data_IF_272223686659
#
_entry.id   IF_272223686659
#
_cell.length_a   1.000
_cell.length_b   1.000
_cell.length_c   1.000
_cell.angle_alpha   90.00
_cell.angle_beta   90.00
_cell.angle_gamma   90.00
#
_symmetry.space_group_name_H-M   'P 1'
#
loop_
_entity.id
_entity.type
_entity.pdbx_description
1 polymer ?
#
# COMPACT_ATOMS: atom_id res chain seq x y z
N UNK A 1 0.87 42.32 22.69
CA UNK A 1 1.91 40.79 23.17
C UNK A 1 1.01 40.03 22.07
N UNK A 2 1.90 40.19 20.47
CA UNK A 2 0.78 38.81 19.83
C UNK A 2 2.24 38.20 19.70
N UNK A 3 2.13 37.07 20.26
CA UNK A 3 3.18 35.69 20.47
C UNK A 3 3.11 34.94 18.93
N UNK A 4 3.90 35.09 17.84
CA UNK A 4 4.99 33.92 17.66
C UNK A 4 3.77 33.45 16.33
N UNK A 5 3.58 33.78 15.50
CA UNK A 5 3.63 32.64 14.30
C UNK A 5 4.63 32.05 13.25
N UNK A 6 5.61 31.32 14.88
CA UNK A 6 6.92 30.13 13.86
C UNK A 6 6.52 29.31 13.85
N UNK A 7 5.31 28.80 12.31
CA UNK A 7 5.10 27.49 12.03
C UNK A 7 6.35 26.94 11.22
N UNK A 8 7.08 26.21 12.42
CA UNK A 8 8.09 25.26 12.01
C UNK A 8 6.97 24.03 11.19
N UNK A 9 7.18 23.98 9.81
CA UNK A 9 6.72 23.10 9.46
C UNK A 9 6.35 21.90 9.70
N UNK A 10 5.22 21.39 9.60
CA UNK A 10 5.20 19.95 10.14
C UNK A 10 6.61 19.20 10.64
N UNK A 11 7.12 18.48 11.27
CA UNK A 11 7.93 17.46 11.44
C UNK A 11 7.41 16.02 10.59
N UNK A 12 8.41 15.13 10.05
CA UNK A 12 7.53 13.58 10.04
C UNK A 12 7.31 13.15 11.44
N UNK A 13 6.19 12.53 10.99
CA UNK A 13 5.28 11.87 11.87
C UNK A 13 4.75 10.98 11.61
N UNK A 14 5.22 9.17 12.00
CA UNK A 14 5.17 7.84 11.51
C UNK A 14 3.77 7.66 10.69
N UNK A 15 2.76 8.10 11.58
CA UNK A 15 1.31 7.76 11.48
C UNK A 15 0.76 8.50 10.55
N UNK A 16 1.27 9.83 10.35
CA UNK A 16 0.80 11.16 9.56
C UNK A 16 1.19 11.04 8.43
N UNK A 17 2.66 10.57 8.05
CA UNK A 17 3.30 9.96 7.08
C UNK A 17 2.08 9.21 6.26
N UNK A 18 1.70 7.82 6.87
CA UNK A 18 1.17 7.00 6.08
C UNK A 18 0.08 7.29 6.01
N UNK A 19 -0.91 7.84 6.58
CA UNK A 19 -2.21 8.46 6.07
C UNK A 19 -2.65 9.25 5.07
N UNK A 20 -1.46 10.38 5.09
CA UNK A 20 -1.02 10.99 3.61
C UNK A 20 -0.94 10.50 2.58
N UNK A 21 0.54 9.38 2.53
CA UNK A 21 -0.12 8.35 1.50
C UNK A 21 -1.04 7.32 0.97
N UNK A 22 -1.82 6.87 1.94
CA UNK A 22 -2.91 6.23 1.77
C UNK A 22 -3.97 7.36 1.24
N UNK A 23 -4.10 8.86 1.75
CA UNK A 23 -4.75 10.04 0.71
C UNK A 23 -4.37 9.83 -0.27
N UNK A 24 -3.39 9.98 -0.83
CA UNK A 24 -2.71 10.77 -1.84
C UNK A 24 -2.66 9.39 -2.97
N UNK A 25 -3.13 8.16 -2.90
CA UNK A 25 -3.24 6.95 -3.36
C UNK A 25 -4.87 6.56 -3.69
N UNK A 26 -5.55 7.33 -3.28
CA UNK A 26 -7.21 6.73 -2.79
C UNK A 26 -8.01 8.14 -3.74
N UNK A 27 -6.63 9.41 -3.34
CA UNK A 27 -7.90 10.63 -3.94
C UNK A 27 -6.97 11.42 -4.35
N UNK A 28 -5.43 11.00 -4.90
CA UNK A 28 -4.72 11.68 -6.01
C UNK A 28 -5.23 11.33 -7.31
N UNK A 29 -4.32 11.82 -8.32
CA UNK A 29 -4.12 11.67 -9.74
C UNK A 29 -3.53 10.12 -9.85
N UNK A 30 -4.23 9.80 -10.82
CA UNK A 30 -3.46 8.35 -11.48
C UNK A 30 -2.37 8.02 -11.68
N UNK A 31 -1.56 9.52 -12.27
CA UNK A 31 -0.05 9.86 -12.71
C UNK A 31 0.75 10.02 -11.60
N UNK A 32 0.46 9.87 -10.19
CA UNK A 32 1.48 10.61 -9.63
C UNK A 32 1.46 9.16 -8.34
N UNK A 33 0.51 8.17 -8.97
CA UNK A 33 0.65 7.08 -7.45
C UNK A 33 1.43 6.22 -7.70
N UNK A 34 2.66 5.65 -8.95
CA UNK A 34 3.53 5.24 -8.88
C UNK A 34 4.69 6.02 -8.14
N UNK A 35 4.91 7.59 -8.15
CA UNK A 35 5.80 7.94 -7.23
C UNK A 35 5.93 7.99 -6.12
N UNK A 36 4.21 7.96 -5.46
CA UNK A 36 3.90 7.74 -3.89
C UNK A 36 4.18 6.49 -3.48
N UNK A 37 4.59 5.41 -4.18
CA UNK A 37 4.48 4.06 -3.86
C UNK A 37 5.95 3.45 -4.04
N UNK A 38 6.92 4.23 -4.79
CA UNK A 38 8.14 4.62 -5.48
C UNK A 38 9.14 5.25 -3.96
N UNK A 39 8.77 6.32 -3.89
CA UNK A 39 8.86 7.20 -2.40
C UNK A 39 9.00 6.92 -0.95
N UNK A 40 7.42 6.04 -1.18
CA UNK A 40 7.35 5.25 -0.06
C UNK A 40 8.36 3.75 0.82
N UNK A 41 8.05 3.08 -0.49
CA UNK A 41 9.18 2.02 -0.71
C UNK A 41 10.86 2.41 -0.58
N UNK A 42 11.45 3.32 -1.38
CA UNK A 42 12.64 4.11 -0.96
C UNK A 42 12.84 4.41 0.78
N UNK A 43 11.76 5.03 1.48
CA UNK A 43 12.14 5.20 2.62
C UNK A 43 11.96 4.16 3.70
N UNK A 44 10.71 2.76 3.60
CA UNK A 44 10.59 1.70 4.19
C UNK A 44 12.38 1.21 3.67
N UNK A 45 12.94 1.22 3.02
CA UNK A 45 14.12 0.07 2.64
C UNK A 45 15.03 0.86 3.63
N UNK A 46 15.45 2.61 3.95
CA UNK A 46 15.77 2.83 4.11
C UNK A 46 15.87 2.66 6.21
N UNK A 47 14.65 2.53 6.42
CA UNK A 47 14.50 2.48 7.82
C UNK A 47 14.70 0.54 8.28
N UNK A 48 15.15 0.46 7.37
CA UNK A 48 15.39 -1.68 7.54
C UNK A 48 14.43 -2.42 6.93
N UNK A 49 13.30 -1.90 6.27
CA UNK A 49 11.89 -2.51 5.83
C UNK A 49 12.09 -2.92 4.49
N UNK A 50 13.17 -3.19 3.97
CA UNK A 50 13.66 -3.93 2.67
C UNK A 50 12.75 -4.65 2.00
N UNK A 51 12.12 -5.78 2.65
CA UNK A 51 11.14 -6.79 2.44
C UNK A 51 10.15 -6.27 2.30
N UNK A 52 9.49 -5.21 3.27
CA UNK A 52 8.08 -4.93 2.85
C UNK A 52 8.42 -3.54 1.72
N UNK A 53 9.11 -3.34 1.49
CA UNK A 53 9.41 -2.21 0.10
C UNK A 53 9.21 -2.83 -1.24
N UNK A 54 9.79 -4.30 -0.90
CA UNK A 54 9.72 -4.76 -2.45
C UNK A 54 8.68 -5.53 -2.39
N UNK A 55 7.82 -6.14 -1.44
CA UNK A 55 6.57 -6.34 -1.55
C UNK A 55 5.22 -5.53 -2.21
N UNK A 56 5.84 -4.26 -1.67
CA UNK A 56 5.21 -2.94 -2.01
C UNK A 56 5.32 -2.86 -3.80
N UNK A 57 6.24 -2.81 -4.42
CA UNK A 57 6.34 -2.39 -5.53
C UNK A 57 6.23 -3.82 -6.05
N UNK A 58 6.16 -4.86 -5.73
CA UNK A 58 5.49 -6.18 -6.77
C UNK A 58 4.17 -6.34 -7.15
N UNK A 59 3.35 -5.70 -5.69
CA UNK A 59 1.98 -5.78 -5.91
C UNK A 59 1.68 -4.28 -6.22
N UNK A 60 2.34 -3.11 -7.04
CA UNK A 60 1.60 -2.23 -7.53
C UNK A 60 2.00 -2.57 -8.75
N UNK A 61 3.14 -3.38 -9.44
CA UNK A 61 3.14 -3.45 -10.57
C UNK A 61 2.38 -4.70 -11.08
N UNK A 62 1.69 -5.59 -10.05
CA UNK A 62 1.33 -6.45 -10.44
C UNK A 62 -0.50 -6.07 -10.72
N UNK A 63 -0.87 -4.89 -9.92
CA UNK A 63 -2.29 -4.11 -10.25
C UNK A 63 -2.30 -3.49 -11.32
N UNK A 64 -1.51 -2.51 -11.41
CA UNK A 64 -1.78 -1.67 -12.27
C UNK A 64 -0.80 -2.10 -13.70
N UNK A 65 -0.45 -2.91 -13.94
CA UNK A 65 0.49 -3.45 -15.17
C UNK A 65 0.96 -2.27 -15.89
N UNK A 66 1.66 -1.23 -14.98
CA UNK A 66 2.63 0.03 -15.69
C UNK A 66 3.93 -0.79 -15.51
N UNK A 67 5.08 -0.06 -15.75
CA UNK A 67 6.33 -0.46 -16.09
C UNK A 67 6.79 -0.18 -14.40
N UNK A 68 8.07 -0.55 -14.44
CA UNK A 68 8.78 -0.13 -12.83
C UNK A 68 9.27 1.16 -13.05
N UNK A 69 9.64 1.76 -14.04
CA UNK A 69 10.14 2.86 -14.09
C UNK A 69 9.15 3.77 -13.30
N UNK A 70 7.37 3.91 -13.75
CA UNK A 70 6.89 4.96 -13.27
C UNK A 70 7.10 4.86 -11.63
N UNK A 71 7.47 4.09 -10.49
CA UNK A 71 8.14 4.15 -9.54
C UNK A 71 8.99 4.92 -9.55
N UNK A 72 9.86 4.89 -10.41
CA UNK A 72 11.53 6.03 -10.15
C UNK A 72 10.70 7.42 -10.88
N UNK A 73 10.35 8.46 -9.69
CA UNK A 73 9.50 9.65 -9.50
C UNK A 73 10.65 10.21 -9.96
N UNK A 74 12.01 10.25 -9.72
CA UNK A 74 12.93 11.17 -10.80
C UNK A 74 14.03 10.60 -10.97
N UNK A 75 15.23 10.83 -11.25
CA UNK A 75 16.65 10.13 -11.08
C UNK A 75 17.12 10.18 -10.24
N UNK A 76 16.80 11.08 -8.91
CA UNK A 76 17.45 10.93 -7.36
C UNK A 76 16.88 9.39 -6.66
N UNK A 77 15.50 9.30 -7.32
CA UNK A 77 15.15 8.33 -6.72
C UNK A 77 15.86 6.87 -7.53
N UNK A 78 15.94 7.09 -8.40
CA UNK A 78 15.90 5.86 -9.23
C UNK A 78 18.20 5.55 -8.87
N UNK A 79 18.66 6.89 -8.69
CA UNK A 79 20.29 6.38 -8.14
C UNK A 79 20.02 5.71 -6.64
N UNK A 80 18.63 6.40 -6.15
CA UNK A 80 18.78 5.73 -4.47
C UNK A 80 18.41 4.10 -4.65
N UNK A 81 17.45 3.63 -5.24
CA UNK A 81 17.12 2.34 -5.45
C UNK A 81 18.43 1.54 -5.77
N UNK A 82 19.16 2.24 -6.68
CA UNK A 82 20.26 1.16 -7.47
C UNK A 82 21.86 0.96 -6.49
N UNK A 83 21.90 1.90 -5.64
CA UNK A 83 22.98 2.24 -4.51
C UNK A 83 22.24 0.99 -3.16
N UNK A 84 20.93 0.99 -2.92
CA UNK A 84 20.35 0.36 -1.77
C UNK A 84 20.36 -1.07 -2.17
N UNK A 85 19.88 -1.43 -3.29
CA UNK A 85 20.10 -2.83 -4.48
C UNK A 85 21.76 -3.37 -4.15
N UNK A 86 22.66 -2.50 -5.22
CA UNK A 86 23.96 -2.69 -4.06
C UNK A 86 24.66 -3.10 -3.16
N UNK A 87 24.24 -2.26 -2.19
CA UNK A 87 24.21 -2.62 -0.93
C UNK A 87 24.18 -3.81 -0.33
N UNK A 88 22.73 -4.10 -0.42
CA UNK A 88 21.95 -5.29 -0.06
C UNK A 88 22.18 -6.61 -0.84
N UNK A 89 23.24 -6.28 -1.83
CA UNK A 89 23.38 -7.51 -2.89
C UNK A 89 22.23 -8.18 -3.39
N UNK A 90 20.85 -7.47 -3.25
CA UNK A 90 19.73 -8.38 -3.83
C UNK A 90 19.59 -7.50 -4.59
N UNK A 91 18.97 -8.30 -5.91
CA UNK A 91 18.06 -7.30 -7.18
C UNK A 91 16.86 -7.80 -7.11
N UNK A 92 15.94 -7.31 -6.51
CA UNK A 92 14.43 -7.59 -6.54
C UNK A 92 13.61 -8.38 -8.10
N UNK A 93 13.17 -9.22 -7.42
CA UNK A 93 11.89 -8.89 -8.96
C UNK A 93 11.29 -8.23 -9.98
N UNK A 94 10.91 -6.91 -9.18
CA UNK A 94 9.75 -5.94 -9.81
C UNK A 94 11.15 -4.90 -10.42
N UNK A 95 12.50 -5.06 -10.27
CA UNK A 95 13.34 -4.45 -10.96
C UNK A 95 14.00 -4.74 -12.40
N UNK A 96 13.61 -5.72 -12.92
CA UNK A 96 13.51 -6.43 -14.02
C UNK A 96 13.50 -6.07 -15.70
N UNK A 97 12.32 -4.71 -15.28
CA UNK A 97 12.08 -3.77 -16.09
C UNK A 97 13.09 -2.52 -16.25
N UNK A 98 13.83 -2.60 -15.54
CA UNK A 98 15.13 -1.05 -15.12
C UNK A 98 15.95 -1.39 -16.09
N UNK A 99 16.39 0.20 -16.96
CA UNK A 99 17.47 -0.13 -17.08
C UNK A 99 18.90 -0.23 -15.94
N UNK A 100 20.10 -1.46 -16.63
CA UNK A 100 20.94 -1.88 -15.34
C UNK A 100 21.28 -0.21 -14.94
N UNK A 101 21.68 -0.02 -14.18
CA UNK A 101 22.57 0.88 -13.26
C UNK A 101 23.77 0.79 -12.44
N UNK A 102 24.32 1.47 -13.32
CA UNK A 102 25.98 0.98 -12.43
C UNK A 102 26.44 2.13 -11.34
N UNK A 103 26.08 1.64 -10.34
CA UNK A 103 25.58 1.96 -8.94
C UNK A 103 27.33 2.59 -8.32
N UNK A 104 28.27 2.82 -9.30
CA UNK A 104 29.60 3.58 -8.75
C UNK A 104 29.44 4.57 -9.88
N UNK A 105 28.80 4.04 -10.77
CA UNK A 105 28.77 5.69 -11.89
C UNK A 105 27.85 6.73 -11.17
N UNK A 106 26.75 5.99 -10.71
CA UNK A 106 25.54 6.42 -10.31
C UNK A 106 26.01 6.99 -8.76
N UNK A 107 26.93 7.35 -7.84
CA UNK A 107 26.72 7.48 -7.02
C UNK A 107 28.01 9.08 -7.36
N UNK A 108 28.65 8.99 -8.56
CA UNK A 108 29.51 9.96 -8.42
C UNK A 108 28.46 10.99 -9.24
N UNK A 109 27.49 10.47 -10.35
CA UNK A 109 26.17 11.19 -10.41
C UNK A 109 25.53 11.83 -9.33
N UNK A 110 25.35 11.16 -8.44
CA UNK A 110 24.41 11.53 -7.35
C UNK A 110 25.40 12.67 -7.05
N UNK A 111 26.84 12.80 -6.56
CA UNK A 111 27.32 13.52 -5.54
C UNK A 111 27.64 14.89 -6.28
N UNK A 112 27.67 14.71 -7.87
CA UNK A 112 27.40 15.89 -8.62
C UNK A 112 25.96 17.22 -9.08
N UNK A 113 24.88 15.78 -8.08
CA UNK A 113 23.66 16.79 -8.37
C UNK A 113 23.68 17.47 -6.77
N UNK A 114 24.30 16.56 -5.72
CA UNK A 114 24.45 17.13 -4.25
C UNK A 114 24.68 18.43 -4.02
N UNK A 115 25.70 18.41 -4.83
CA UNK A 115 26.43 19.49 -5.07
C UNK A 115 26.31 20.88 -5.70
N UNK A 116 25.22 20.92 -6.79
CA UNK A 116 24.25 21.43 -7.67
C UNK A 116 23.62 22.45 -6.90
N UNK A 117 24.08 23.72 -7.31
CA UNK A 117 22.71 25.09 -6.39
C UNK A 117 21.53 24.63 -7.37
N UNK A 118 20.44 24.67 -6.20
CA UNK A 118 19.11 24.55 -6.82
C UNK A 118 18.84 26.13 -7.40
N UNK A 119 18.69 25.87 -9.20
CA UNK A 119 18.29 27.65 -9.21
C UNK A 119 16.71 27.36 -8.76
N UNK A 120 16.31 28.90 -8.26
CA UNK A 120 14.76 28.94 -8.19
C UNK A 120 14.12 29.49 -9.33
N UNK A 121 14.58 28.96 -10.82
CA UNK A 121 13.83 29.58 -11.47
C UNK A 121 14.12 28.33 -13.07
N UNK A 122 12.99 27.71 -13.14
CA UNK A 122 13.24 27.03 -14.53
C UNK A 122 13.85 27.68 -15.54
N UNK A 123 14.85 26.81 -16.17
CA UNK A 123 15.39 27.40 -16.85
C UNK A 123 14.69 27.79 -18.37
N UNK A 124 13.30 27.63 -18.58
CA UNK A 124 12.71 27.87 -19.85
C UNK A 124 12.18 29.43 -19.73
N UNK A 125 13.44 30.36 -20.23
CA UNK A 125 13.13 31.68 -20.68
C UNK A 125 12.79 31.84 -22.31
N UNK A 126 13.20 30.59 -22.96
CA UNK A 126 12.86 31.02 -24.38
C UNK A 126 14.42 31.72 -24.90
N UNK A 127 14.42 31.91 -26.11
CA UNK A 127 16.06 31.90 -27.38
C UNK A 127 15.95 33.42 -27.41
N UNK A 128 15.49 34.20 -26.95
CA UNK A 128 15.57 35.84 -26.34
C UNK A 128 17.02 36.18 -26.01
N UNK A 129 16.90 37.44 -26.59
CA UNK A 129 18.69 38.13 -26.19
C UNK A 129 18.65 38.86 -24.58
N UNK A 130 17.32 38.80 -24.32
CA UNK A 130 17.22 39.00 -22.70
C UNK A 130 16.91 37.22 -21.59
N UNK A 131 16.35 36.58 -22.42
CA UNK A 131 16.60 35.26 -22.14
C UNK A 131 17.94 34.74 -21.60
N UNK A 132 18.54 35.10 -22.84
CA UNK A 132 20.36 34.84 -22.06
C UNK A 132 21.22 35.46 -21.24
N UNK A 133 20.67 36.99 -21.58
CA UNK A 133 21.24 37.81 -20.35
C UNK A 133 20.28 37.57 -18.65
N UNK A 134 19.20 37.32 -18.97
CA UNK A 134 18.81 36.50 -17.64
C UNK A 134 19.24 35.51 -17.13
N UNK A 135 19.42 34.03 -17.92
CA UNK A 135 20.22 32.87 -17.70
C UNK A 135 21.58 33.13 -17.16
N UNK A 136 22.20 34.17 -17.78
CA UNK A 136 23.45 34.90 -17.35
C UNK A 136 23.75 34.87 -16.01
N UNK A 137 22.53 36.15 -15.62
CA UNK A 137 22.66 36.76 -14.30
C UNK A 137 21.72 35.39 -12.97
N UNK A 138 21.28 34.46 -13.46
CA UNK A 138 20.98 33.72 -12.80
C UNK A 138 21.66 32.63 -12.45
N UNK A 139 22.85 32.05 -13.37
CA UNK A 139 24.10 31.51 -13.25
C UNK A 139 24.96 32.18 -12.31
N UNK A 140 25.41 33.51 -12.16
CA UNK A 140 25.50 34.46 -11.53
C UNK A 140 25.01 35.24 -9.83
N UNK A 141 23.30 34.92 -9.93
CA UNK A 141 23.17 34.73 -8.66
C UNK A 141 23.88 33.16 -7.71
N UNK A 142 24.42 33.30 -6.67
CA UNK A 142 24.78 32.32 -5.78
C UNK A 142 23.58 31.81 -5.06
N UNK A 143 23.07 30.78 -5.81
CA UNK A 143 21.82 30.38 -5.48
C UNK A 143 22.79 28.72 -4.31
N UNK A 144 22.70 29.09 -3.32
CA UNK A 144 23.31 28.49 -2.34
C UNK A 144 22.34 26.47 -2.36
N UNK A 145 23.01 25.93 -2.44
CA UNK A 145 22.38 24.10 -2.77
C UNK A 145 21.70 24.02 -1.42
N UNK A 146 20.91 22.94 -1.94
CA UNK A 146 19.38 23.36 -0.38
C UNK A 146 20.22 22.29 0.65
N UNK A 147 20.20 22.82 1.46
CA UNK A 147 20.77 22.74 2.93
C UNK A 147 20.27 21.10 3.68
N UNK A 148 19.34 20.66 2.72
CA UNK A 148 19.28 18.91 2.75
C UNK A 148 20.40 18.38 2.10
N UNK A 149 20.44 18.74 0.64
CA UNK A 149 21.63 18.00 -0.01
C UNK A 149 23.29 18.34 0.47
N UNK A 150 22.96 19.71 0.74
CA UNK A 150 24.49 19.86 1.55
C UNK A 150 24.81 18.51 3.04
N UNK A 151 23.82 18.81 4.10
CA UNK A 151 23.47 17.60 4.80
C UNK A 151 24.11 15.98 4.59
N UNK A 152 23.44 15.82 3.26
CA UNK A 152 23.79 14.45 2.81
C UNK A 152 24.76 14.09 2.41
N UNK A 153 25.43 14.94 1.54
CA UNK A 153 27.11 15.40 1.24
C UNK A 153 27.65 15.02 2.57
N UNK A 154 27.85 15.85 3.51
CA UNK A 154 28.69 15.71 4.62
C UNK A 154 28.69 14.81 4.92
N UNK A 155 27.08 14.05 5.21
CA UNK A 155 26.90 12.41 5.74
C UNK A 155 27.78 11.59 5.25
N UNK A 156 27.89 11.33 3.68
CA UNK A 156 28.80 10.81 2.88
C UNK A 156 30.02 11.07 3.02
N UNK A 157 30.57 12.41 3.39
CA UNK A 157 31.96 12.41 3.33
C UNK A 157 32.45 11.81 5.09
N UNK A 158 31.47 11.63 5.68
CA UNK A 158 31.98 11.76 7.52
C UNK A 158 33.56 10.63 7.66
N UNK A 159 34.09 10.75 8.44
CA UNK A 159 34.82 10.25 8.91
C UNK A 159 34.80 8.95 9.50
N UNK A 160 33.46 9.16 10.36
CA UNK A 160 33.46 8.09 11.52
C UNK A 160 31.47 8.13 11.78
N UNK A 161 31.18 7.00 12.43
CA UNK A 161 29.54 6.76 12.74
C UNK A 161 29.17 7.03 13.34
N UNK A 162 29.52 8.19 14.43
CA UNK A 162 29.10 9.48 15.24
C UNK A 162 28.79 10.46 14.52
N UNK A 163 30.02 11.20 13.37
CA UNK A 163 29.60 11.71 12.85
C UNK A 163 28.02 12.02 11.60
N UNK A 164 28.27 10.40 11.24
CA UNK A 164 27.35 9.84 10.15
C UNK A 164 25.86 10.31 10.94
N UNK A 165 25.31 9.63 12.24
CA UNK A 165 24.47 9.80 12.75
C UNK A 165 23.83 11.07 13.23
N UNK A 166 24.95 11.52 13.82
CA UNK A 166 24.58 12.92 13.92
C UNK A 166 24.00 13.73 12.60
N UNK A 167 24.41 14.07 11.36
CA UNK A 167 24.56 14.14 10.43
C UNK A 167 23.21 14.05 9.72
N UNK A 168 22.32 12.20 10.19
CA UNK A 168 20.85 11.63 9.59
C UNK A 168 20.38 12.77 10.43
N UNK A 169 20.34 12.77 12.25
CA UNK A 169 19.20 13.40 12.94
C UNK A 169 19.62 14.89 12.57
N UNK A 170 20.49 16.03 12.22
CA UNK A 170 19.96 17.02 11.69
C UNK A 170 19.63 17.07 10.58
N UNK A 171 19.54 16.55 9.62
CA UNK A 171 18.56 16.05 8.21
C UNK A 171 17.30 15.81 8.33
N UNK A 172 17.73 14.73 9.04
CA UNK A 172 15.83 14.42 9.57
C UNK A 172 15.14 15.74 10.61
N UNK A 173 15.73 16.95 11.32
CA UNK A 173 15.34 17.55 11.97
C UNK A 173 14.52 18.78 10.93
N UNK A 174 15.56 18.86 9.70
CA UNK A 174 15.22 19.45 8.65
C UNK A 174 13.96 19.39 7.75
N UNK A 175 14.26 17.88 7.65
CA UNK A 175 13.11 16.89 6.82
C UNK A 175 11.81 17.68 7.70
N UNK A 176 10.47 18.11 6.10
CA UNK A 176 9.66 17.89 6.53
C UNK A 176 8.65 17.09 6.86
N UNK A 177 7.48 16.91 6.68
CA UNK A 177 6.62 15.75 6.63
C UNK A 177 6.66 14.81 5.87
N UNK A 178 7.22 14.70 4.71
CA UNK A 178 7.69 13.90 3.88
C UNK A 178 9.24 14.17 3.35
N UNK A 179 10.26 13.38 4.16
CA UNK A 179 11.38 12.99 3.41
C UNK A 179 12.15 12.76 2.53
N UNK A 180 12.86 13.56 1.88
CA UNK A 180 13.18 13.10 0.00
C UNK A 180 14.14 12.11 0.56
N UNK A 181 14.06 10.81 0.94
CA UNK A 181 15.43 10.25 1.15
C UNK A 181 16.14 10.08 0.07
N UNK A 182 15.84 9.72 -1.54
CA UNK A 182 16.55 9.63 -2.51
C UNK A 182 18.10 10.67 -2.15
N UNK A 183 17.99 12.05 -1.16
CA UNK A 183 18.80 12.47 -1.59
C UNK A 183 20.11 11.74 -0.45
N UNK A 184 19.78 10.83 0.53
CA UNK A 184 20.98 10.29 0.94
C UNK A 184 21.14 8.77 0.28
N UNK A 185 19.88 8.24 -0.23
CA UNK A 185 19.85 6.88 -0.02
C UNK A 185 20.86 6.93 -1.75
N UNK A 186 21.15 7.77 -2.96
CA UNK A 186 22.20 8.22 -3.71
C UNK A 186 23.63 7.83 -3.26
N UNK A 187 23.74 8.19 -1.84
CA UNK A 187 25.24 8.30 -1.12
C UNK A 187 26.26 6.82 -1.13
N UNK A 188 26.70 6.55 -1.93
CA UNK A 188 27.37 5.16 -1.82
C UNK A 188 27.67 5.03 -0.59
N UNK A 189 28.39 5.87 0.07
CA UNK A 189 29.23 5.18 1.39
C UNK A 189 27.59 5.29 2.75
N UNK A 190 26.29 5.49 2.89
CA UNK A 190 25.36 6.02 3.44
C UNK A 190 24.19 4.79 3.00
N UNK A 191 24.60 4.27 1.67
CA UNK A 191 23.79 3.19 1.23
C UNK A 191 23.57 1.67 2.29
N UNK A 192 24.39 1.16 2.48
CA UNK A 192 25.09 -0.12 3.40
C UNK A 192 24.18 0.59 4.83
N UNK A 193 24.49 1.34 5.29
CA UNK A 193 23.84 2.26 6.98
C UNK A 193 22.21 2.16 6.53
N UNK A 194 22.30 2.78 5.17
CA UNK A 194 20.28 2.74 5.27
C UNK A 194 19.34 1.47 5.40
N UNK A 195 20.29 0.76 4.56
CA UNK A 195 19.58 -0.60 3.95
C UNK A 195 19.79 -1.30 5.38
N UNK A 196 20.23 -1.61 6.52
CA UNK A 196 20.36 -1.33 7.79
C UNK A 196 19.53 -1.08 8.30
N UNK A 197 19.06 0.02 8.05
CA UNK A 197 17.93 0.87 8.96
C UNK A 197 18.11 2.07 9.80
N UNK A 198 19.39 2.95 9.37
CA UNK A 198 19.90 3.93 10.38
C UNK A 198 18.89 4.72 10.34
N UNK A 199 18.29 5.32 9.27
CA UNK A 199 16.88 6.35 9.57
C UNK A 199 16.41 5.80 10.69
N UNK A 200 16.26 4.54 10.72
CA UNK A 200 14.64 4.46 11.88
C UNK A 200 14.62 4.92 13.68
N UNK A 201 15.91 5.41 14.24
CA UNK A 201 16.44 5.86 14.98
C UNK A 201 15.82 7.72 14.88
N UNK A 202 16.47 7.89 13.64
CA UNK A 202 16.25 9.68 14.04
C UNK A 202 15.22 10.28 13.09
N UNK A 203 14.25 9.29 12.64
CA UNK A 203 12.99 8.88 12.28
C UNK A 203 11.85 9.12 13.32
N UNK A 204 12.34 8.33 14.35
CA UNK A 204 11.47 7.99 15.38
C UNK A 204 10.34 6.83 15.01
N UNK A 205 10.67 5.88 14.26
CA UNK A 205 9.92 5.12 13.41
C UNK A 205 10.18 3.88 14.86
N UNK A 206 8.75 3.29 15.08
CA UNK A 206 8.71 2.53 15.91
C UNK A 206 8.82 0.77 14.98
N UNK A 207 9.04 -0.02 15.86
CA UNK A 207 9.53 -1.61 15.33
C UNK A 207 8.16 -1.97 14.60
N UNK A 208 8.16 -2.41 13.47
CA UNK A 208 6.86 -3.02 12.82
C UNK A 208 6.31 -2.24 11.66
N UNK A 209 6.70 -0.97 11.74
CA UNK A 209 6.06 0.47 11.18
C UNK A 209 5.77 0.36 9.57
N UNK A 210 7.67 -0.32 9.34
CA UNK A 210 7.75 -0.61 7.67
C UNK A 210 6.63 -1.20 7.08
N UNK A 211 6.08 -2.27 8.08
CA UNK A 211 4.84 -3.67 7.66
C UNK A 211 4.09 -2.70 7.76
N UNK A 212 3.18 -2.15 8.78
CA UNK A 212 2.09 -1.76 8.66
C UNK A 212 1.92 -0.63 7.49
N UNK A 213 2.77 0.37 7.08
CA UNK A 213 2.57 1.50 6.01
C UNK A 213 2.55 0.56 5.34
N UNK A 214 3.56 -0.53 4.64
CA UNK A 214 3.40 -1.38 3.73
C UNK A 214 2.23 -1.88 3.48
N UNK A 215 1.19 -2.48 4.41
CA UNK A 215 0.41 -2.85 4.87
C UNK A 215 -0.99 -2.06 4.52
N UNK A 216 -1.03 -0.98 5.08
CA UNK A 216 -2.10 0.01 4.47
C UNK A 216 -2.00 0.61 3.20
N UNK A 217 -0.83 0.94 2.71
CA UNK A 217 -0.65 1.53 0.68
C UNK A 217 -1.10 0.17 0.10
N UNK A 218 -0.91 -0.89 0.33
CA UNK A 218 -0.82 -2.17 -0.07
C UNK A 218 -3.02 -2.11 0.27
N UNK A 219 -3.77 -1.90 0.96
CA UNK A 219 -4.95 -2.04 1.23
C UNK A 219 -5.52 -0.63 0.13
N UNK A 220 -4.72 0.05 0.58
CA UNK A 220 -5.61 1.29 -0.12
C UNK A 220 -5.60 1.09 -1.45
N UNK A 221 -4.27 0.41 -2.62
CA UNK A 221 -4.45 0.28 -4.00
C UNK A 221 -5.50 -0.99 -3.95
N UNK A 222 -5.76 -1.94 -3.23
CA UNK A 222 -6.88 -2.82 -3.75
C UNK A 222 -8.31 -2.07 -3.66
N UNK A 223 -8.78 -1.04 -2.57
CA UNK A 223 -9.89 -0.05 -2.82
C UNK A 223 -9.47 0.67 -3.87
N UNK A 224 -9.00 0.93 -4.97
CA UNK A 224 -8.95 2.03 -5.78
C UNK A 224 -9.08 1.08 -6.88
N UNK A 225 -8.05 -0.15 -7.07
CA UNK A 225 -7.76 -0.93 -8.69
C UNK A 225 -8.39 -2.41 -7.60
N UNK A 226 -9.61 -2.83 -7.64
CA UNK A 226 -10.30 -4.24 -7.14
C UNK A 226 -9.63 -4.88 -8.26
N UNK A 227 -9.12 -6.04 -7.65
CA UNK A 227 -8.70 -7.04 -8.77
C UNK A 227 -10.05 -7.25 -9.21
N UNK A 228 -10.06 -7.42 -10.91
CA UNK A 228 -11.15 -7.57 -11.76
C UNK A 228 -11.52 -8.80 -11.47
N UNK A 229 -12.83 -9.08 -10.57
CA UNK A 229 -13.66 -10.37 -10.32
C UNK A 229 -13.12 -11.32 -11.28
N UNK A 230 -12.22 -12.10 -10.99
CA UNK A 230 -12.45 -13.71 -12.02
C UNK A 230 -13.58 -14.49 -12.51
N UNK A 231 -13.84 -14.39 -13.56
CA UNK A 231 -15.40 -15.04 -13.56
C UNK A 231 -15.14 -16.78 -13.81
N UNK A 232 -15.11 -16.95 -11.86
CA UNK A 232 -14.90 -18.44 -11.91
C UNK A 232 -16.37 -18.93 -11.36
N UNK A 233 -16.92 -19.89 -11.60
CA UNK A 233 -18.24 -20.29 -10.95
C UNK A 233 -18.24 -20.49 -9.67
N UNK A 234 -19.54 -20.23 -9.02
CA UNK A 234 -19.34 -19.79 -7.33
C UNK A 234 -18.78 -20.74 -6.52
N UNK A 235 -19.11 -22.48 -6.92
CA UNK A 235 -18.44 -23.11 -6.41
C UNK A 235 -16.90 -23.23 -6.39
N UNK A 236 -16.34 -22.97 -7.22
CA UNK A 236 -14.72 -22.64 -7.35
C UNK A 236 -14.98 -21.65 -6.29
N UNK A 237 -15.37 -20.07 -6.58
CA UNK A 237 -14.85 -19.23 -5.43
C UNK A 237 -15.19 -19.87 -3.99
N UNK A 238 -16.23 -19.84 -3.55
CA UNK A 238 -16.47 -21.02 -2.02
C UNK A 238 -15.10 -21.72 -1.79
N UNK A 239 -14.53 -22.44 -2.38
CA UNK A 239 -13.51 -23.47 -2.42
C UNK A 239 -12.55 -22.88 -2.20
N UNK A 240 -12.34 -22.08 -2.94
CA UNK A 240 -10.48 -20.86 -3.01
C UNK A 240 -11.01 -20.05 -1.51
N UNK A 241 -12.32 -19.23 -1.10
CA UNK A 241 -12.94 -18.40 0.33
C UNK A 241 -12.09 -19.27 1.36
N UNK A 242 -12.69 -20.77 1.69
CA UNK A 242 -12.74 -22.26 2.14
C UNK A 242 -10.81 -22.33 2.44
N UNK A 243 -10.34 -22.85 1.35
CA UNK A 243 -8.96 -22.58 1.25
C UNK A 243 -8.18 -21.48 1.59
N UNK A 244 -8.42 -20.05 1.48
CA UNK A 244 -7.77 -19.26 1.70
C UNK A 244 -8.25 -18.41 3.43
N UNK A 245 -9.18 -19.13 3.85
CA UNK A 245 -9.28 -19.26 5.53
C UNK A 245 -8.36 -19.97 6.56
N UNK A 246 -7.25 -20.79 6.10
CA UNK A 246 -6.97 -21.42 6.48
C UNK A 246 -5.33 -21.35 6.39
N UNK A 247 -4.83 -20.69 7.51
CA UNK A 247 -3.28 -20.37 7.42
C UNK A 247 -2.42 -21.47 7.81
N UNK A 248 -3.05 -22.63 8.13
CA UNK A 248 -2.20 -23.66 8.74
C UNK A 248 -1.87 -24.93 7.08
N UNK A 249 -1.19 -24.58 6.36
CA UNK A 249 -1.26 -26.01 5.32
C UNK A 249 -0.98 -27.53 5.64
N UNK A 250 -0.64 -27.69 6.23
CA UNK A 250 -0.68 -28.91 7.23
C UNK A 250 -2.21 -29.35 7.91
N UNK A 251 -3.12 -28.62 7.68
CA UNK A 251 -4.65 -29.30 8.84
C UNK A 251 -5.60 -29.05 7.20
N UNK A 252 -6.23 -30.37 6.85
CA UNK A 252 -7.44 -29.79 6.00
C UNK A 252 -8.44 -29.08 6.14
N UNK A 253 -8.58 -28.55 5.22
CA UNK A 253 -9.69 -27.46 5.10
C UNK A 253 -11.43 -27.73 5.69
N UNK A 254 -12.07 -27.26 6.07
CA UNK A 254 -13.27 -27.37 6.68
C UNK A 254 -13.85 -28.19 5.56
N UNK A 255 -14.66 -29.14 5.71
CA UNK A 255 -15.36 -29.08 4.44
C UNK A 255 -16.73 -28.49 4.35
N UNK A 256 -16.90 -28.29 2.71
CA UNK A 256 -18.16 -27.35 2.57
C UNK A 256 -19.07 -27.76 2.75
N UNK A 257 -19.82 -27.01 3.25
CA UNK A 257 -21.59 -27.27 3.81
C UNK A 257 -22.33 -28.09 2.44
N UNK A 258 -23.05 -29.31 2.50
CA UNK A 258 -23.32 -29.86 1.27
C UNK A 258 -24.50 -28.40 0.96
N UNK A 259 -24.38 -28.45 -0.78
CA UNK A 259 -25.24 -28.02 -1.56
C UNK A 259 -26.98 -28.04 -1.13
N UNK A 260 -27.51 -26.87 -0.96
CA UNK A 260 -28.92 -26.96 -1.05
C UNK A 260 -29.73 -27.46 -1.76
N UNK A 261 -30.25 -28.39 -1.54
CA UNK A 261 -31.53 -28.51 -2.73
C UNK A 261 -32.66 -27.65 -3.00
N UNK A 262 -32.68 -27.66 -4.83
CA UNK A 262 -33.57 -26.96 -5.19
C UNK A 262 -35.14 -26.84 -4.66
N UNK A 263 -35.55 -27.20 -4.03
CA UNK A 263 -36.65 -27.53 -3.18
C UNK A 263 -36.40 -26.70 -2.15
N UNK A 264 -35.27 -26.76 -1.40
CA UNK A 264 -35.39 -26.09 -0.28
C UNK A 264 -34.92 -24.75 -0.44
N UNK A 265 -34.11 -24.28 -1.79
CA UNK A 265 -34.17 -22.67 -1.72
C UNK A 265 -35.52 -22.18 -2.74
N UNK A 266 -36.37 -23.12 -2.82
CA UNK A 266 -37.69 -22.52 -3.55
C UNK A 266 -38.73 -22.44 -2.40
N UNK A 267 -38.64 -23.30 -1.28
CA UNK A 267 -39.03 -23.15 0.28
C UNK A 267 -38.33 -21.59 0.83
N UNK A 268 -37.00 -21.40 1.23
CA UNK A 268 -37.12 -20.58 1.51
C UNK A 268 -37.68 -19.05 0.67
N UNK A 269 -37.48 -19.41 -0.84
CA UNK A 269 -38.04 -18.13 -1.31
C UNK A 269 -39.41 -17.79 -1.35
N UNK A 270 -40.08 -18.82 -1.05
CA UNK A 270 -41.74 -18.96 -0.67
C UNK A 270 -42.18 -18.37 0.45
N UNK A 271 -41.24 -18.36 1.80
CA UNK A 271 -41.10 -17.49 3.06
C UNK A 271 -40.69 -16.28 3.43
N UNK A 272 -39.47 -15.83 2.35
CA UNK A 272 -39.59 -14.38 2.08
C UNK A 272 -40.55 -13.85 1.19
N UNK A 273 -41.14 -14.78 0.05
CA UNK A 273 -42.09 -13.93 -0.26
C UNK A 273 -41.60 -13.07 -1.86
N UNK A 274 -40.14 -13.49 -2.11
CA UNK A 274 -40.25 -12.98 -3.29
C UNK A 274 -38.75 -13.92 -3.61
N UNK A 275 -38.56 -14.04 -5.02
CA UNK A 275 -37.21 -14.89 -5.77
C UNK A 275 -35.87 -14.24 -5.02
N UNK A 276 -35.02 -15.22 -4.76
CA UNK A 276 -33.44 -14.88 -4.49
C UNK A 276 -32.81 -14.21 -5.23
N UNK A 277 -32.02 -13.71 -5.30
CA UNK A 277 -31.24 -13.42 -6.33
C UNK A 277 -29.90 -14.66 -7.18
N UNK A 278 -29.70 -13.97 -7.79
CA UNK A 278 -29.45 -15.62 -9.17
C UNK A 278 -28.12 -16.29 -8.39
N UNK A 279 -27.37 -14.80 -8.54
CA UNK A 279 -25.74 -15.58 -7.67
C UNK A 279 -25.93 -16.06 -6.30
N UNK A 280 -26.73 -14.80 -4.82
CA UNK A 280 -26.76 -15.92 -3.71
C UNK A 280 -27.53 -17.33 -3.93
N UNK A 281 -28.60 -17.78 -5.32
CA UNK A 281 -28.78 -19.33 -5.60
C UNK A 281 -28.00 -19.76 -5.73
N UNK A 282 -26.99 -19.33 -6.51
CA UNK A 282 -25.90 -20.17 -7.61
C UNK A 282 -24.99 -20.39 -6.09
N UNK A 283 -24.63 -19.50 -5.13
CA UNK A 283 -24.30 -20.05 -3.59
C UNK A 283 -24.49 -20.68 -2.84
N UNK A 284 -26.30 -20.89 -2.69
CA UNK A 284 -27.00 -21.57 -2.33
C UNK A 284 -26.81 -23.34 -2.87
N UNK A 285 -27.07 -23.35 -3.74
CA UNK A 285 -26.83 -24.61 -4.89
C UNK A 285 -25.08 -24.94 -4.78
N UNK A 286 -24.19 -24.23 -4.29
CA UNK A 286 -23.12 -24.45 -4.09
C UNK A 286 -22.83 -24.86 -2.75
N UNK A 287 -23.24 -24.42 -1.75
CA UNK A 287 -22.64 -24.27 -0.26
C UNK A 287 -23.71 -23.99 0.72
N UNK A 288 -24.70 -24.65 1.33
CA UNK A 288 -25.89 -24.20 1.89
C UNK A 288 -25.44 -23.96 2.97
N UNK A 289 -25.01 -22.50 3.05
CA UNK A 289 -24.32 -21.58 4.08
C UNK A 289 -22.75 -21.66 3.96
N UNK A 290 -21.80 -20.75 4.89
CA UNK A 290 -20.72 -20.62 5.38
C UNK A 290 -20.32 -20.76 6.35
N UNK A 291 -19.57 -21.49 7.02
CA UNK A 291 -19.05 -20.92 8.43
C UNK A 291 -18.26 -19.73 8.61
N UNK A 292 -18.70 -19.22 10.02
CA UNK A 292 -18.10 -17.90 10.05
C UNK A 292 -16.54 -17.98 9.78
N UNK A 293 -15.80 -16.83 9.86
CA UNK A 293 -14.17 -16.79 10.12
C UNK A 293 -13.94 -15.40 11.09
N UNK A 294 -12.80 -14.66 10.85
CA UNK A 294 -12.36 -13.45 11.59
C UNK A 294 -13.03 -12.51 10.90
N UNK A 295 -13.15 -12.45 9.52
CA UNK A 295 -13.67 -11.27 8.92
C UNK A 295 -15.06 -11.27 8.97
N UNK A 296 -15.92 -12.36 8.10
CA UNK A 296 -16.82 -12.76 7.74
C UNK A 296 -17.82 -13.26 9.02
N UNK A 297 -19.00 -13.45 9.46
CA UNK A 297 -19.64 -14.30 10.47
C UNK A 297 -20.41 -15.07 9.56
N UNK A 298 -21.23 -15.92 10.01
CA UNK A 298 -21.62 -17.26 9.58
C UNK A 298 -22.70 -17.59 8.63
N UNK A 299 -22.58 -17.59 7.11
CA UNK A 299 -23.61 -17.20 6.12
C UNK A 299 -24.75 -18.33 6.83
N UNK A 300 -26.15 -17.89 6.57
CA UNK A 300 -27.13 -18.82 6.87
C UNK A 300 -27.48 -19.70 5.68
N UNK A 301 -27.84 -20.85 6.22
CA UNK A 301 -28.43 -21.99 5.42
C UNK A 301 -29.87 -21.55 4.62
N UNK A 302 -30.39 -22.42 3.64
CA UNK A 302 -31.59 -22.41 2.97
C UNK A 302 -32.90 -22.17 4.05
N UNK A 303 -32.40 -23.03 4.65
CA UNK A 303 -33.76 -22.98 5.53
C UNK A 303 -34.10 -22.41 6.77
N UNK A 304 -32.73 -21.70 6.94
CA UNK A 304 -32.72 -20.29 8.39
C UNK A 304 -33.17 -19.35 7.92
N UNK A 305 -32.85 -18.42 6.44
CA UNK A 305 -33.20 -17.84 5.97
C UNK A 305 -34.91 -17.16 6.20
N UNK A 306 -34.90 -15.57 6.56
CA UNK A 306 -35.91 -14.57 6.92
C UNK A 306 -35.88 -13.48 6.34
N UNK A 307 -36.98 -12.64 6.19
CA UNK A 307 -37.64 -11.35 5.73
C UNK A 307 -37.97 -10.83 6.90
N UNK A 308 -37.21 -9.66 7.16
CA UNK A 308 -37.89 -8.53 7.80
C UNK A 308 -39.55 -8.19 7.18
N UNK A 309 -39.80 -7.01 8.23
CA UNK A 309 -41.01 -6.54 7.54
C UNK A 309 -40.68 -5.53 6.34
N UNK A 310 -40.10 -4.82 6.34
CA UNK A 310 -39.20 -4.21 4.70
C UNK A 310 -38.55 -4.76 3.83
N UNK A 311 -39.38 -6.20 4.13
CA UNK A 311 -38.46 -7.16 3.34
C UNK A 311 -36.84 -7.49 2.73
N UNK A 312 -36.40 -6.93 4.02
CA UNK A 312 -34.69 -6.90 3.56
C UNK A 312 -34.41 -8.52 4.47
N UNK A 313 -33.81 -9.45 3.67
CA UNK A 313 -33.34 -11.04 4.16
C UNK A 313 -32.40 -11.04 4.75
N UNK A 314 -32.09 -11.38 5.53
CA UNK A 314 -31.01 -11.67 6.81
C UNK A 314 -30.28 -12.71 6.07
N UNK A 315 -29.18 -12.79 5.98
CA UNK A 315 -28.35 -14.19 5.58
C UNK A 315 -26.68 -14.39 6.32
N UNK A 316 -26.77 -13.70 7.25
CA UNK A 316 -25.64 -13.98 8.29
C UNK A 316 -26.20 -14.44 9.63
N UNK A 317 -25.35 -14.81 10.16
CA UNK A 317 -25.79 -14.39 12.09
C UNK A 317 -25.31 -13.33 12.48
N UNK A 318 -25.94 -12.90 13.43
CA UNK A 318 -25.89 -11.80 13.86
C UNK A 318 -24.66 -11.42 14.97
N UNK A 319 -23.79 -10.72 14.55
CA UNK A 319 -22.58 -11.02 15.82
C UNK A 319 -22.57 -9.44 16.03
N UNK A 320 -21.40 -9.50 16.33
CA UNK A 320 -20.82 -8.51 18.14
C UNK A 320 -20.23 -7.31 16.41
N UNK A 321 -19.74 -8.01 15.84
CA UNK A 321 -19.20 -7.45 14.28
C UNK A 321 -19.99 -6.97 13.44
N UNK A 322 -20.85 -7.85 13.05
CA UNK A 322 -21.96 -7.47 12.17
C UNK A 322 -22.95 -8.09 11.74
N UNK A 323 -23.63 -7.74 10.57
CA UNK A 323 -24.91 -8.67 10.18
C UNK A 323 -24.52 -8.46 8.40
N UNK A 324 -25.06 -9.50 7.61
CA UNK A 324 -25.04 -9.20 6.39
C UNK A 324 -26.29 -9.59 5.57
N UNK A 325 -26.95 -8.58 5.16
CA UNK A 325 -28.19 -8.45 4.53
C UNK A 325 -28.43 -8.54 2.96
N UNK A 326 -29.27 -8.97 2.48
CA UNK A 326 -29.81 -8.46 0.96
C UNK A 326 -31.22 -8.01 1.13
N UNK A 327 -30.83 -6.44 0.40
CA UNK A 327 -32.07 -5.47 0.66
C UNK A 327 -32.59 -5.21 -0.76
N UNK A 328 -33.65 -5.93 -0.84
CA UNK A 328 -34.53 -5.29 -2.45
C UNK A 328 -34.92 -4.20 -2.78
N UNK A 329 -33.89 -3.50 -3.36
CA UNK A 329 -34.12 -2.54 -4.26
C UNK A 329 -34.73 -2.17 -5.97
N UNK A 330 -34.25 -1.70 -6.76
CA UNK A 330 -34.45 -1.44 -7.63
C UNK A 330 -33.38 -2.76 -8.65
N UNK A 331 -33.15 -3.81 -8.13
CA UNK A 331 -32.34 -4.63 -7.63
C UNK A 331 -32.35 -5.50 -6.19
N UNK A 332 -31.44 -6.39 -6.35
CA UNK A 332 -30.53 -6.70 -5.14
C UNK A 332 -29.63 -6.10 -4.41
N UNK A 333 -29.60 -5.70 -3.32
CA UNK A 333 -28.18 -5.36 -2.95
C UNK A 333 -27.65 -5.97 -1.70
N UNK A 334 -25.88 -6.39 -1.69
CA UNK A 334 -25.93 -6.74 0.02
C UNK A 334 -24.76 -5.73 0.86
N UNK A 335 -25.75 -5.53 1.87
CA UNK A 335 -25.33 -4.62 3.08
C UNK A 335 -24.79 -5.40 4.09
N UNK A 336 -23.62 -4.87 4.57
CA UNK A 336 -22.72 -5.76 5.96
C UNK A 336 -22.88 -4.09 6.53
N UNK A 337 -23.23 -4.44 7.93
CA UNK A 337 -23.14 -3.47 8.73
C UNK A 337 -22.49 -3.87 10.05
N UNK A 338 -21.84 -2.94 10.42
CA UNK A 338 -20.93 -3.18 11.61
C UNK A 338 -21.05 -1.74 12.43
N UNK A 339 -21.47 -2.31 13.60
CA UNK A 339 -21.92 -1.05 14.50
C UNK A 339 -20.57 -0.32 14.84
N UNK A 340 -19.50 -0.46 14.47
CA UNK A 340 -18.23 0.28 14.91
C UNK A 340 -17.84 0.95 13.65
N UNK A 341 -18.02 0.38 12.44
CA UNK A 341 -17.50 1.05 10.79
C UNK A 341 -18.29 1.25 10.08
N UNK A 342 -19.02 1.16 10.30
CA UNK A 342 -20.59 1.92 9.86
C UNK A 342 -21.18 0.62 8.68
N UNK A 343 -21.65 0.90 7.73
CA UNK A 343 -22.10 0.06 6.35
C UNK A 343 -21.38 -0.21 4.98
N UNK A 344 -21.00 -1.11 4.46
CA UNK A 344 -20.77 -0.93 2.97
C UNK A 344 -21.54 -1.87 2.38
N UNK A 345 -22.04 -1.44 1.23
CA UNK A 345 -22.54 -1.84 0.08
C UNK A 345 -22.01 -2.75 -1.02
N UNK A 346 -22.66 -3.74 -1.70
CA UNK A 346 -22.11 -4.86 -2.70
C UNK A 346 -23.06 -4.87 -3.52
N UNK A 347 -23.00 -4.32 -4.97
CA UNK A 347 -23.67 -4.55 -6.13
C UNK A 347 -24.00 -6.10 -6.31
N UNK A 348 -23.64 -7.25 -5.95
CA UNK A 348 -24.27 -8.70 -5.91
C UNK A 348 -23.41 -9.43 -4.46
N UNK A 349 -24.15 -10.55 -4.18
CA UNK A 349 -23.23 -11.62 -2.83
C UNK A 349 -22.27 -12.02 -3.89
N UNK A 350 -21.99 -12.18 -5.67
CA UNK A 350 -20.75 -12.62 -5.40
C UNK A 350 -19.65 -11.31 -5.44
N UNK A 351 -19.99 -10.43 -5.59
CA UNK A 351 -18.99 -9.18 -5.12
C UNK A 351 -18.94 -9.40 -3.63
N UNK A 352 -19.59 -9.31 -2.88
CA UNK A 352 -18.86 -9.73 -1.81
C UNK A 352 -18.11 -10.49 -1.02
N UNK A 353 -18.49 -11.76 -1.62
CA UNK A 353 -17.48 -13.32 -1.88
C UNK A 353 -16.43 -12.59 -2.35
N UNK A 354 -16.15 -12.12 -3.68
CA UNK A 354 -15.29 -11.78 -4.55
C UNK A 354 -14.32 -10.38 -3.15
N UNK A 355 -14.64 -9.82 -2.59
CA UNK A 355 -13.73 -8.75 -1.58
C UNK A 355 -13.62 -9.31 -0.34
N UNK A 356 -14.10 -10.50 0.07
CA UNK A 356 -13.74 -11.58 1.39
C UNK A 356 -13.20 -12.28 0.78
N UNK A 357 -12.74 -12.63 -0.36
CA UNK A 357 -11.38 -13.49 -0.83
C UNK A 357 -10.09 -12.59 -1.11
N UNK A 358 -10.67 -11.58 -1.26
CA UNK A 358 -9.12 -10.59 -1.41
C UNK A 358 -8.49 -10.07 -0.02
N UNK A 359 -9.82 -9.69 1.01
CA UNK A 359 -8.94 -9.81 2.37
C UNK A 359 -8.37 -10.90 2.76
N UNK A 360 -8.83 -11.94 2.67
CA UNK A 360 -8.44 -13.08 3.41
C UNK A 360 -7.00 -13.37 2.65
N UNK A 361 -6.72 -13.12 1.45
CA UNK A 361 -5.56 -13.14 0.65
C UNK A 361 -4.25 -12.17 1.18
N UNK A 362 -4.78 -11.22 1.55
CA UNK A 362 -3.71 -10.47 2.50
C UNK A 362 -3.00 -10.85 3.94
N UNK A 363 -4.21 -11.62 4.47
CA UNK A 363 -3.66 -12.04 5.82
C UNK A 363 -2.44 -12.70 5.65
N UNK A 364 -2.61 -13.86 4.95
CA UNK A 364 -1.45 -15.04 4.91
C UNK A 364 -0.43 -14.40 4.34
N UNK A 365 0.17 -13.30 3.59
CA UNK A 365 1.43 -13.02 3.40
C UNK A 365 2.83 -12.51 4.68
N UNK A 366 1.52 -12.48 5.78
CA UNK A 366 2.02 -11.82 7.14
C UNK A 366 2.38 -12.99 8.07
N UNK A 367 2.77 -14.43 7.89
CA UNK A 367 2.57 -15.03 8.68
C UNK A 367 3.61 -16.01 8.42
N UNK A 368 4.50 -15.81 8.25
CA UNK A 368 5.77 -16.39 7.94
C UNK A 368 6.01 -17.48 9.39
N UNK A 369 5.75 -18.71 8.85
CA UNK A 369 6.19 -19.66 10.38
C UNK A 369 7.30 -19.53 11.23
N UNK A 370 8.83 -19.03 10.03
CA UNK A 370 10.16 -19.42 10.04
C UNK A 370 11.08 -18.81 11.27
N UNK A 371 10.44 -18.05 11.92
CA UNK A 371 11.45 -16.87 12.62
C UNK A 371 11.57 -17.29 14.09
N UNK A 372 10.91 -18.23 14.34
CA UNK A 372 11.08 -19.31 15.84
C UNK A 372 11.74 -20.04 15.80
N UNK A 373 12.99 -20.10 16.71
CA UNK A 373 14.34 -21.13 16.21
C UNK A 373 15.34 -21.16 15.53
N UNK A 374 16.26 -20.15 15.02
CA UNK A 374 17.73 -19.84 15.30
C UNK A 374 18.32 -19.13 15.68
#
# INVERSE_FOLDING_TARGET
>A
MLGGFGELGRRFEPRAYAEACVADLLLGPPATHGAVIGDAALLLSCVGGAAAADRLCERWLAVTELPATDLLADDATARGCAQLHAARQVVPAWTRGLPPLDAEAEARTHRRWLDRADSPIAPDFGSSAAARAAEGLVRQATAEPDPLKRLAARADDAADMAGVHRLLAEWVAKAGPRPKVAQLAGCGRLAPLLAEGALAEPLGVPDGWPEEVAGELLAALRLRDPAPAEDVPMAELVERILTARHADPDEPPPPRQPAAMPEAIAAAERRIGRRLPDDYRAFLAASDGLPADVVLPRLLRADELHAADNGVVVISERTEYGVVTLVPRHGWLVVEADPGLGSTTHPSFRALLDAHLALLGGSHAGADPGSAWR
#
